data_IF_234654782963
#
_entry.id   IF_234654782963
#
_cell.length_a   1.000
_cell.length_b   1.000
_cell.length_c   1.000
_cell.angle_alpha   90.00
_cell.angle_beta   90.00
_cell.angle_gamma   90.00
#
_symmetry.space_group_name_H-M   'P 1'
#
loop_
_entity.id
_entity.type
_entity.pdbx_description
1 polymer ?
#
# COMPACT_ATOMS: atom_id res chain seq x y z
N UNK A 1 -1.10 -4.45 17.82
CA UNK A 1 -2.80 -4.73 16.91
C UNK A 1 -3.89 -4.03 17.15
N UNK A 2 -4.43 -3.44 15.92
CA UNK A 2 -5.86 -2.97 16.52
C UNK A 2 -6.61 -3.66 14.92
N UNK A 3 -7.60 -4.24 14.99
CA UNK A 3 -8.14 -4.46 13.86
C UNK A 3 -9.89 -4.12 13.70
N UNK A 4 -10.44 -4.49 12.64
CA UNK A 4 -11.88 -4.35 12.36
C UNK A 4 -12.00 -5.20 11.49
N UNK A 5 -13.40 -5.68 11.12
CA UNK A 5 -13.74 -5.96 9.85
C UNK A 5 -15.55 -5.33 9.24
N UNK A 6 -15.02 -5.61 8.32
CA UNK A 6 -16.18 -4.82 7.06
C UNK A 6 -16.05 -5.27 5.91
N UNK A 7 -17.33 -5.83 5.46
CA UNK A 7 -17.84 -6.50 4.32
C UNK A 7 -17.04 -8.28 4.41
N UNK A 8 -17.07 -8.78 5.74
CA UNK A 8 -16.08 -9.95 5.57
C UNK A 8 -14.49 -10.06 5.42
N UNK A 9 -13.80 -8.29 5.24
CA UNK A 9 -12.72 -8.23 5.18
C UNK A 9 -11.85 -7.97 6.50
N UNK A 10 -11.15 -8.59 7.21
CA UNK A 10 -10.27 -8.16 8.19
C UNK A 10 -9.07 -7.19 8.05
N UNK A 11 -9.46 -5.78 8.46
CA UNK A 11 -8.39 -4.74 8.23
C UNK A 11 -7.75 -4.51 9.65
N UNK A 12 -6.25 -4.46 9.43
CA UNK A 12 -5.49 -4.41 10.62
C UNK A 12 -5.06 -3.49 10.64
N UNK A 13 -4.12 -2.91 11.72
CA UNK A 13 -3.29 -2.03 11.90
C UNK A 13 -2.14 -2.17 13.10
N UNK A 14 -0.99 -2.64 12.12
CA UNK A 14 0.04 -2.99 13.26
C UNK A 14 1.48 -2.10 13.01
N UNK A 15 2.43 -1.94 13.80
CA UNK A 15 3.30 -1.40 13.79
C UNK A 15 4.77 -2.43 13.49
N UNK A 16 5.66 -2.40 12.23
CA UNK A 16 6.33 -3.10 11.66
C UNK A 16 6.47 -3.11 10.43
N UNK A 17 7.63 -4.04 9.54
CA UNK A 17 8.59 -3.36 8.73
C UNK A 17 7.89 -4.29 7.15
N UNK A 18 7.53 -3.55 6.35
CA UNK A 18 6.52 -3.70 5.03
C UNK A 18 7.54 -5.24 4.66
N UNK A 19 8.42 -5.20 4.53
CA UNK A 19 9.26 -6.40 3.91
C UNK A 19 9.33 -7.68 4.98
N UNK A 20 8.66 -7.56 5.76
CA UNK A 20 8.66 -8.58 6.59
C UNK A 20 7.24 -9.13 7.23
N UNK A 21 6.42 -9.43 6.01
CA UNK A 21 4.89 -9.88 6.08
C UNK A 21 4.98 -11.19 5.33
N UNK A 22 5.54 -12.58 5.71
CA UNK A 22 5.65 -13.75 5.00
C UNK A 22 4.45 -14.45 5.04
N UNK A 23 3.58 -13.95 5.86
CA UNK A 23 1.52 -14.60 5.48
C UNK A 23 1.12 -13.68 4.78
N UNK A 24 1.37 -12.94 3.92
CA UNK A 24 0.72 -11.94 2.76
C UNK A 24 1.10 -12.23 1.86
N UNK A 25 -0.45 -12.52 0.93
CA UNK A 25 -0.13 -12.56 -0.17
C UNK A 25 0.90 -11.69 -1.48
N UNK A 26 0.50 -10.64 -1.07
CA UNK A 26 0.81 -9.45 -1.91
C UNK A 26 1.21 -8.13 -0.59
N UNK A 27 2.56 -7.68 -0.96
CA UNK A 27 3.13 -6.38 0.14
C UNK A 27 2.78 -5.49 -1.43
N UNK A 28 2.88 -3.94 -0.90
CA UNK A 28 2.94 -2.89 -1.79
C UNK A 28 3.86 -2.03 -0.98
N UNK A 29 4.56 -1.86 -2.23
CA UNK A 29 5.52 -0.97 -2.39
C UNK A 29 5.35 0.75 -3.14
N UNK A 30 5.62 1.18 -1.62
CA UNK A 30 5.74 2.79 -2.19
C UNK A 30 6.72 3.49 -3.20
N UNK A 31 6.62 3.46 -4.71
CA UNK A 31 7.19 3.38 -5.48
C UNK A 31 7.55 4.80 -5.90
N UNK A 32 8.96 5.03 -6.72
CA UNK A 32 9.19 5.90 -7.35
C UNK A 32 8.70 5.77 -8.97
N UNK A 33 8.23 7.07 -9.74
CA UNK A 33 7.74 6.99 -11.10
C UNK A 33 8.32 5.74 -12.26
N UNK A 34 10.09 5.99 -11.62
CA UNK A 34 10.71 5.04 -12.60
C UNK A 34 10.67 3.81 -12.17
N UNK A 35 10.25 2.85 -11.23
CA UNK A 35 10.20 1.64 -10.08
C UNK A 35 11.28 1.08 -10.35
N UNK A 36 12.14 1.75 -9.52
CA UNK A 36 13.85 1.50 -9.43
C UNK A 36 14.20 1.66 -8.02
N UNK A 37 15.52 1.24 -7.64
CA UNK A 37 15.85 1.37 -6.30
C UNK A 37 15.29 3.17 -6.26
N UNK A 38 15.50 3.33 -4.62
CA UNK A 38 15.22 4.24 -4.11
C UNK A 38 15.19 4.61 -2.35
N UNK A 39 14.46 5.27 -2.22
CA UNK A 39 14.36 5.80 -0.66
C UNK A 39 13.56 4.86 0.33
N UNK A 40 13.57 4.99 1.58
CA UNK A 40 12.67 3.98 2.64
C UNK A 40 11.94 2.79 1.71
N UNK A 41 10.70 2.96 1.94
CA UNK A 41 10.07 1.52 1.48
C UNK A 41 10.76 0.55 -0.08
N UNK A 42 10.61 2.00 -1.33
CA UNK A 42 11.58 1.60 -2.13
C UNK A 42 12.72 0.65 -2.19
N UNK A 43 13.50 1.46 -1.39
CA UNK A 43 15.10 0.86 -1.17
C UNK A 43 14.87 -0.08 -0.30
N UNK A 44 14.16 -0.59 0.88
CA UNK A 44 13.80 -1.24 1.27
C UNK A 44 13.63 -2.46 0.37
N UNK A 45 12.81 -3.24 -0.43
CA UNK A 45 12.30 -3.81 -1.79
C UNK A 45 13.13 -4.05 -2.56
N UNK A 46 13.61 -3.09 -3.15
CA UNK A 46 14.52 -3.22 -4.13
C UNK A 46 15.62 -3.90 -3.41
N UNK A 47 16.22 -3.92 -2.42
CA UNK A 47 17.05 -4.26 -1.81
C UNK A 47 17.37 -5.87 -1.58
N UNK A 48 15.93 -6.52 -1.58
CA UNK A 48 15.51 -7.90 -1.66
C UNK A 48 15.21 -8.22 -3.09
N UNK A 49 14.90 -7.50 -3.94
CA UNK A 49 14.23 -7.99 -5.11
C UNK A 49 15.06 -7.94 -6.20
N UNK A 50 16.26 -6.89 -5.85
CA UNK A 50 17.13 -6.57 -7.20
C UNK A 50 17.88 -8.15 -7.39
N UNK A 51 18.63 -7.47 -8.82
CA UNK A 51 18.14 -6.96 -9.91
C UNK A 51 16.51 -7.53 -10.56
N UNK A 52 16.10 -8.66 -10.34
CA UNK A 52 15.13 -9.28 -11.04
C UNK A 52 14.36 -8.43 -11.04
N UNK A 53 13.91 -7.63 -9.60
CA UNK A 53 12.32 -6.41 -9.47
C UNK A 53 12.77 -5.38 -10.28
N UNK A 54 13.62 -4.37 -10.56
CA UNK A 54 13.87 -3.78 -11.62
C UNK A 54 13.57 -4.34 -13.28
N UNK A 55 14.26 -5.67 -13.44
CA UNK A 55 13.85 -6.33 -14.82
C UNK A 55 12.45 -6.18 -14.85
N UNK A 56 11.91 -6.72 -13.77
CA UNK A 56 10.13 -6.67 -14.34
C UNK A 56 9.72 -5.66 -14.15
N UNK A 57 10.31 -4.46 -13.59
CA UNK A 57 9.35 -3.65 -13.44
C UNK A 57 9.62 -2.44 -14.56
N UNK A 58 10.70 -2.86 -15.55
CA UNK A 58 11.42 -1.67 -16.47
C UNK A 58 9.97 -1.95 -17.66
N UNK A 59 9.21 -2.57 -17.63
CA UNK A 59 8.71 -2.77 -19.00
C UNK A 59 7.28 -1.69 -18.73
N UNK A 60 6.81 -1.30 -17.35
CA UNK A 60 5.49 -0.61 -16.91
C UNK A 60 6.71 1.06 -17.04
N UNK A 61 7.73 1.09 -16.48
CA UNK A 61 8.16 2.69 -16.02
C UNK A 61 8.05 4.18 -17.61
N UNK A 62 8.15 5.13 -17.34
CA UNK A 62 8.16 5.34 -16.34
C UNK A 62 6.43 5.15 -16.03
N UNK A 63 5.56 5.43 -14.52
CA UNK A 63 4.14 5.08 -14.35
C UNK A 63 3.77 6.51 -13.60
N UNK A 64 2.78 7.17 -13.55
CA UNK A 64 1.98 8.60 -13.08
C UNK A 64 1.73 8.26 -11.65
N UNK A 65 1.85 9.83 -10.58
CA UNK A 65 0.86 9.49 -9.39
C UNK A 65 -0.47 8.88 -9.43
N UNK A 66 -1.08 7.61 -8.95
CA UNK A 66 -2.39 6.95 -8.58
C UNK A 66 -1.84 6.06 -9.24
N UNK A 67 -1.18 5.94 -10.53
CA UNK A 67 -0.69 4.62 -11.27
C UNK A 67 -0.50 3.03 -9.98
N UNK A 68 -0.90 1.87 -9.93
CA UNK A 68 -0.61 0.86 -9.49
C UNK A 68 -0.20 -0.06 -10.80
N UNK A 69 1.03 -1.06 -10.61
CA UNK A 69 0.99 -2.37 -11.69
C UNK A 69 1.64 -3.14 -10.15
N UNK A 70 1.67 -4.43 -11.08
CA UNK A 70 1.56 -5.69 -10.10
C UNK A 70 2.94 -6.37 -10.73
N UNK A 71 3.71 -7.50 -10.10
CA UNK A 71 4.54 -8.26 -10.25
C UNK A 71 4.48 -9.17 -9.70
N UNK A 72 5.73 -10.49 -10.02
CA UNK A 72 5.77 -11.66 -9.18
C UNK A 72 6.76 -10.68 -8.14
N UNK A 73 6.90 -11.96 -7.00
CA UNK A 73 7.92 -10.82 -5.85
C UNK A 73 9.16 -11.79 -5.79
N UNK A 74 10.28 -11.57 -6.66
CA UNK A 74 11.84 -11.84 -6.40
C UNK A 74 12.16 -12.03 -5.26
N UNK A 75 12.53 -13.28 -4.34
CA UNK A 75 13.34 -12.95 -3.84
C UNK A 75 12.66 -12.88 -2.37
N UNK A 76 11.40 -12.68 -2.47
CA UNK A 76 9.95 -12.86 -1.25
C UNK A 76 9.48 -13.76 -0.90
N UNK A 77 8.65 -13.92 0.34
CA UNK A 77 8.01 -15.21 0.52
C UNK A 77 6.53 -14.38 -0.10
N UNK A 78 6.30 -13.97 -0.26
CA UNK A 78 4.83 -13.25 -0.72
C UNK A 78 4.89 -13.87 -2.11
N UNK A 79 3.78 -13.27 -2.86
CA UNK A 79 3.19 -13.83 -4.38
C UNK A 79 3.63 -12.74 -5.06
N UNK A 80 3.36 -11.69 -4.87
CA UNK A 80 3.02 -10.46 -5.81
C UNK A 80 3.71 -9.18 -5.11
N UNK A 81 4.31 -8.47 -5.52
CA UNK A 81 4.27 -7.02 -5.10
C UNK A 81 3.57 -6.03 -6.02
N UNK A 82 2.69 -4.94 -5.47
CA UNK A 82 2.12 -4.24 -6.11
C UNK A 82 2.89 -3.01 -6.30
N UNK A 83 3.03 -2.48 -6.77
CA UNK A 83 3.65 -0.83 -7.08
C UNK A 83 3.13 -0.03 -6.72
N UNK A 84 2.88 0.91 -6.06
CA UNK A 84 1.77 2.44 -6.35
C UNK A 84 2.98 3.71 -6.04
N UNK A 85 2.72 4.53 -7.47
CA UNK A 85 3.24 6.15 -7.16
C UNK A 85 2.05 6.74 -6.43
N UNK A 86 2.85 7.66 -5.13
CA UNK A 86 1.37 7.99 -4.52
C UNK A 86 2.28 9.69 -4.83
N UNK A 87 0.94 10.61 -4.21
CA UNK A 87 1.44 11.99 -4.45
C UNK A 87 2.58 12.61 -4.31
N UNK A 88 3.15 13.88 -4.59
CA UNK A 88 3.76 14.65 -3.91
C UNK A 88 3.15 15.62 -3.03
N UNK A 89 3.00 15.55 -1.78
CA UNK A 89 2.24 16.76 -1.15
C UNK A 89 2.60 18.06 -1.45
N UNK A 90 1.59 18.56 -2.01
CA UNK A 90 1.69 20.13 -2.10
C UNK A 90 2.38 20.11 -3.85
N UNK A 91 2.65 19.29 -4.35
CA UNK A 91 2.56 19.60 -6.29
C UNK A 91 2.11 18.43 -7.00
N UNK A 92 1.77 17.53 -6.73
CA UNK A 92 0.45 16.30 -7.17
C UNK A 92 -0.79 16.28 -7.12
N UNK A 93 -1.70 16.87 -7.84
CA UNK A 93 -3.00 17.79 -7.50
C UNK A 93 -3.72 16.98 -8.04
N UNK A 94 -5.02 16.78 -7.67
CA UNK A 94 -5.64 16.81 -6.36
C UNK A 94 -5.21 15.57 -5.98
N UNK A 95 -4.36 16.11 -4.60
CA UNK A 95 -3.24 14.86 -3.53
C UNK A 95 -4.44 13.97 -2.90
N UNK A 96 -6.05 13.88 -2.54
CA UNK A 96 -6.67 12.94 -1.89
C UNK A 96 -7.02 12.55 -2.85
N UNK A 97 -7.25 12.49 -4.36
CA UNK A 97 -7.86 11.64 -5.29
C UNK A 97 -6.76 11.27 -5.61
N UNK A 98 -5.71 11.16 -5.83
CA UNK A 98 -4.61 10.81 -6.04
C UNK A 98 -4.30 9.19 -5.32
N UNK A 99 -4.25 9.86 -4.41
CA UNK A 99 -3.62 8.86 -3.06
C UNK A 99 -5.15 7.82 -3.14
N UNK A 100 -6.25 8.15 -2.86
CA UNK A 100 -6.94 7.15 -2.91
C UNK A 100 -7.12 6.47 -3.98
N UNK A 101 -6.72 6.59 -5.35
CA UNK A 101 -6.43 5.95 -6.24
C UNK A 101 -5.64 5.06 -6.05
N UNK A 102 -3.93 5.37 -5.64
CA UNK A 102 -3.36 4.04 -5.17
C UNK A 102 -3.94 3.08 -4.57
N UNK A 103 -5.03 3.06 -3.56
CA UNK A 103 -5.06 2.17 -2.75
C UNK A 103 -6.44 1.52 -3.23
N UNK A 104 -7.24 1.96 -4.08
CA UNK A 104 -8.14 1.15 -4.70
C UNK A 104 -7.53 0.34 -5.88
N UNK A 105 -6.45 0.95 -6.78
CA UNK A 105 -6.08 0.30 -7.82
C UNK A 105 -5.16 -0.66 -7.43
N UNK A 106 -4.70 -0.56 -6.35
CA UNK A 106 -3.39 -1.88 -5.53
C UNK A 106 -4.42 -3.01 -5.54
N UNK A 107 -5.83 -2.78 -5.06
CA UNK A 107 -6.56 -3.79 -4.28
C UNK A 107 -7.00 -4.30 -5.28
N UNK A 108 -8.09 -3.53 -6.41
CA UNK A 108 -8.34 -4.45 -7.99
C UNK A 108 -7.16 -5.10 -8.15
N UNK A 109 -6.29 -4.89 -8.46
CA UNK A 109 -4.79 -5.76 -9.09
C UNK A 109 -4.80 -6.86 -7.55
N UNK A 110 -4.62 -6.89 -6.76
CA UNK A 110 -4.36 -7.50 -5.91
C UNK A 110 -5.97 -8.76 -6.10
N UNK A 111 -7.24 -7.89 -6.22
CA UNK A 111 -8.38 -9.24 -6.01
C UNK A 111 -8.19 -9.73 -7.58
N UNK A 112 -8.07 -9.12 -8.78
CA UNK A 112 -7.62 -9.84 -9.80
C UNK A 112 -6.99 -10.85 -10.02
N UNK A 113 -5.62 -10.32 -9.51
CA UNK A 113 -5.00 -11.99 -9.48
C UNK A 113 -5.29 -13.09 -8.45
N UNK A 114 -6.58 -13.15 -7.63
CA UNK A 114 -6.56 -14.03 -6.58
C UNK A 114 -5.76 -13.70 -5.56
N UNK A 115 -5.13 -12.77 -4.82
CA UNK A 115 -4.79 -12.37 -3.94
C UNK A 115 -5.87 -12.22 -2.67
N UNK A 116 -5.37 -13.04 -1.63
CA UNK A 116 -6.16 -12.81 -0.14
C UNK A 116 -5.82 -12.17 0.53
N UNK A 117 -4.49 -11.82 0.87
CA UNK A 117 -4.64 -10.74 1.48
C UNK A 117 -3.19 -9.76 1.31
N UNK A 118 -3.20 -8.18 1.51
CA UNK A 118 -2.73 -7.57 0.90
C UNK A 118 -1.99 -6.58 2.00
N UNK A 119 -0.39 -6.22 2.35
CA UNK A 119 0.36 -5.28 3.48
C UNK A 119 0.28 -3.96 2.75
N UNK A 120 -0.08 -2.62 3.17
CA UNK A 120 0.32 -1.84 2.74
C UNK A 120 1.27 -1.11 3.42
N UNK A 121 2.45 0.11 3.20
CA UNK A 121 3.01 1.20 3.74
C UNK A 121 1.82 1.94 3.86
N UNK A 122 2.32 3.17 4.77
CA UNK A 122 2.04 4.73 4.40
C UNK A 122 2.23 5.06 3.22
N UNK A 123 1.30 5.04 2.50
CA UNK A 123 1.98 5.75 1.15
C UNK A 123 2.26 7.29 1.14
N UNK A 124 2.75 7.71 0.41
CA UNK A 124 3.34 9.37 0.42
C UNK A 124 3.77 10.12 1.91
N UNK A 125 3.51 9.58 3.19
CA UNK A 125 3.96 10.18 4.28
C UNK A 125 5.26 10.16 4.48
N UNK A 126 6.18 9.56 4.13
CA UNK A 126 7.81 9.73 4.06
C UNK A 126 7.95 11.01 3.38
N UNK A 127 9.13 10.94 2.53
CA UNK A 127 9.84 12.11 1.75
C UNK A 127 8.74 12.93 0.89
N UNK A 128 7.51 11.89 0.02
CA UNK A 128 6.53 12.84 -0.82
C UNK A 128 5.41 13.73 0.46
N UNK A 129 5.89 13.92 2.30
CA UNK A 129 5.43 15.10 2.35
C UNK A 129 3.93 15.16 3.10
N UNK A 130 2.84 14.00 2.67
CA UNK A 130 1.75 13.78 2.99
C UNK A 130 1.51 13.51 4.45
N UNK A 131 0.90 14.58 5.12
CA UNK A 131 0.40 14.39 6.66
C UNK A 131 -0.35 13.42 7.09
N UNK A 132 0.28 12.55 7.91
CA UNK A 132 0.20 11.30 8.39
C UNK A 132 -1.15 10.94 8.59
N UNK A 133 -2.04 11.55 9.13
CA UNK A 133 -3.86 11.84 9.59
C UNK A 133 -4.65 11.68 8.59
N UNK A 134 -4.23 12.83 7.33
CA UNK A 134 -5.02 12.86 6.31
C UNK A 134 -4.36 11.65 5.69
N UNK A 135 -3.46 10.99 5.53
CA UNK A 135 -3.56 10.02 4.86
C UNK A 135 -3.65 9.37 4.84
N UNK A 136 -3.88 8.52 6.03
CA UNK A 136 -4.99 7.60 7.08
C UNK A 136 -5.79 7.64 6.76
N UNK A 137 -6.83 8.60 6.69
CA UNK A 137 -8.16 8.94 6.22
C UNK A 137 -8.15 8.49 5.13
N UNK A 138 -7.83 8.94 3.86
CA UNK A 138 -7.97 8.84 3.10
C UNK A 138 -7.89 6.85 2.35
N UNK A 139 -6.71 6.79 2.92
CA UNK A 139 -6.65 4.71 3.09
C UNK A 139 -7.89 4.31 3.41
N UNK A 140 -8.57 4.50 4.77
CA UNK A 140 -9.56 3.63 5.04
C UNK A 140 -10.61 4.15 4.36
N UNK A 141 -10.92 5.61 3.79
CA UNK A 141 -12.11 5.69 3.27
C UNK A 141 -11.83 4.76 1.87
N UNK A 142 -10.72 4.43 0.98
CA UNK A 142 -10.94 4.23 -0.05
C UNK A 142 -10.59 2.43 0.24
N UNK A 143 -10.66 2.00 1.42
CA UNK A 143 -10.66 0.66 1.47
C UNK A 143 -12.29 0.51 1.74
N UNK A 144 -12.90 1.69 2.67
CA UNK A 144 -14.18 1.72 3.03
C UNK A 144 -15.14 1.34 1.58
N UNK A 145 -15.04 2.25 0.90
CA UNK A 145 -15.56 2.60 -0.33
C UNK A 145 -15.42 1.02 -1.41
N UNK A 146 -14.45 0.46 -1.88
CA UNK A 146 -14.15 -0.74 -2.37
C UNK A 146 -14.25 -2.23 -2.03
N UNK A 147 -14.39 -2.14 -0.23
CA UNK A 147 -14.52 -3.66 0.43
C UNK A 147 -15.32 -4.57 -0.23
N UNK A 148 -16.81 -3.69 -0.45
CA UNK A 148 -18.03 -4.28 -0.78
C UNK A 148 -18.06 -5.11 -2.45
N UNK A 149 -16.80 -4.99 -2.94
CA UNK A 149 -16.38 -5.33 -4.36
C UNK A 149 -15.63 -6.10 -4.33
N UNK A 150 -14.61 -6.62 -3.32
CA UNK A 150 -13.76 -7.25 -2.80
C UNK A 150 -14.35 -8.83 -3.09
N UNK A 151 -13.92 -9.82 -3.77
CA UNK A 151 -14.31 -10.89 -3.73
C UNK A 151 -13.12 -11.69 -3.36
N UNK A 152 -11.66 -12.02 -3.81
CA UNK A 152 -10.41 -12.64 -3.53
C UNK A 152 -9.90 -11.90 -2.35
N UNK A 153 -9.81 -10.65 -2.13
CA UNK A 153 -9.25 -10.24 -1.11
C UNK A 153 -9.50 -10.28 0.24
N UNK A 154 -9.65 -11.10 1.30
CA UNK A 154 -10.02 -11.15 2.58
C UNK A 154 -9.42 -11.00 3.89
N UNK A 155 -8.07 -10.02 3.97
CA UNK A 155 -7.29 -9.28 4.65
C UNK A 155 -6.64 -8.19 4.23
N UNK A 156 -6.58 -7.46 4.69
CA UNK A 156 -5.65 -5.91 4.23
C UNK A 156 -5.27 -5.44 5.82
N UNK A 157 -3.87 -5.39 5.69
CA UNK A 157 -2.91 -4.70 6.70
C UNK A 157 -2.15 -3.33 6.39
N UNK A 158 -2.55 -2.57 7.44
CA UNK A 158 -1.72 -1.36 6.87
C UNK A 158 -0.46 -1.59 8.13
N UNK A 159 0.89 -1.92 7.51
CA UNK A 159 1.99 -1.61 8.59
C UNK A 159 2.59 -0.65 8.81
N UNK A 160 3.08 -0.10 9.96
CA UNK A 160 3.76 1.22 10.02
C UNK A 160 4.99 1.07 10.66
N UNK A 161 5.74 2.19 10.17
CA UNK A 161 7.06 1.80 10.64
C UNK A 161 7.58 2.57 12.19
N UNK A 162 7.05 3.65 12.11
CA UNK A 162 7.14 4.75 13.97
C UNK A 162 5.64 4.19 14.46
N UNK A 163 5.90 4.56 16.23
CA UNK A 163 4.80 4.36 16.84
C UNK A 163 4.05 5.43 16.43
N UNK A 164 4.53 6.68 16.36
CA UNK A 164 3.08 7.44 15.76
C UNK A 164 2.41 7.65 15.00
N UNK A 165 2.96 6.95 13.80
CA UNK A 165 2.09 6.72 12.38
C UNK A 165 1.23 5.62 12.75
N UNK A 166 1.54 4.54 13.72
CA UNK A 166 0.96 3.23 14.47
C UNK A 166 -0.39 4.05 15.12
N UNK A 167 0.20 5.19 15.89
CA UNK A 167 -0.97 5.18 16.50
C UNK A 167 -1.78 6.06 15.91
N UNK A 168 -2.15 7.30 14.81
CA UNK A 168 -2.34 8.02 14.10
C UNK A 168 -3.21 6.90 13.01
N UNK A 169 -2.69 5.82 12.80
CA UNK A 169 -3.71 4.98 12.15
C UNK A 169 -4.54 4.10 12.85
N UNK A 170 -4.35 3.57 13.48
CA UNK A 170 -5.26 3.28 14.81
C UNK A 170 -6.11 3.61 15.08
N UNK A 171 -5.90 5.34 15.53
CA UNK A 171 -6.97 6.07 15.89
C UNK A 171 -7.82 6.07 14.50
N UNK A 172 -7.24 6.91 12.98
CA UNK A 172 -7.94 7.05 11.89
C UNK A 172 -9.04 5.43 11.51
N UNK A 173 -8.46 4.25 11.66
CA UNK A 173 -9.12 3.11 11.41
C UNK A 173 -10.43 3.04 12.15
N UNK A 174 -10.18 3.21 13.69
CA UNK A 174 -12.02 3.83 14.55
C UNK A 174 -12.80 4.72 13.85
N UNK A 175 -12.06 5.97 13.57
CA UNK A 175 -13.20 6.96 13.43
C UNK A 175 -14.00 6.89 12.30
N UNK A 176 -12.92 6.07 10.92
CA UNK A 176 -13.53 6.02 9.97
C UNK A 176 -14.43 4.74 9.35
N UNK A 177 -13.79 3.37 9.70
CA UNK A 177 -14.51 2.20 9.82
C UNK A 177 -15.66 1.95 10.76
N UNK A 178 -15.28 2.40 12.23
CA UNK A 178 -16.08 1.64 12.98
C UNK A 178 -17.74 3.08 12.92
N UNK A 179 -17.63 4.19 12.13
CA UNK A 179 -18.66 5.36 12.18
C UNK A 179 -19.68 4.50 11.82
#
# INVERSE_FOLDING_TARGET
MKKIELNNIKIEVVQGDIVKQPEFTAIVNAANAHLKMGDGVAGAIHRIGDPELTRLTSAFAPIKPGDSIITSAPNFPNKFIIHCLGPVYGRDKPEEKILRNCYINALNLADENGAESVAFPAISTGAFGYPSEEAAKVAFRAIKAISGSLTAVKRIRLVLWSELDYNIHRKMLTIVLDA
#
